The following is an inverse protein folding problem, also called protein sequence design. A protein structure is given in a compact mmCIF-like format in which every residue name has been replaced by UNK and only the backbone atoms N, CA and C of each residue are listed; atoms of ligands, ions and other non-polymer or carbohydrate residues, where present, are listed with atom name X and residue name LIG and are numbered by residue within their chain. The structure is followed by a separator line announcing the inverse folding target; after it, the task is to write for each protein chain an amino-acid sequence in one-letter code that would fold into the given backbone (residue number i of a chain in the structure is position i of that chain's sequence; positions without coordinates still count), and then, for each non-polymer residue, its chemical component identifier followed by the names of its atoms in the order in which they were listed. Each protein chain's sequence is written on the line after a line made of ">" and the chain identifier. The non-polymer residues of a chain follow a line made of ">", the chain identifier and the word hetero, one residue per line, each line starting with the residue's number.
data_IF_171958481285
#
_entry.id   IF_171958481285
#
_cell.length_a   1.000
_cell.length_b   1.000
_cell.length_c   1.000
_cell.angle_alpha   90.00
_cell.angle_beta   90.00
_cell.angle_gamma   90.00
#
_symmetry.space_group_name_H-M   'P 1'
#
loop_
_entity.id
_entity.type
_entity.pdbx_description
1 polymer ?
#
# COMPACT_ATOMS: atom_id res chain seq x y z
N UNK A 1 -35.25 -8.01 -11.97
CA UNK A 1 -33.95 -8.75 -11.01
C UNK A 1 -32.70 -8.03 -11.63
N UNK A 2 -32.09 -7.46 -11.14
CA UNK A 2 -30.14 -7.35 -12.34
C UNK A 2 -29.49 -7.91 -11.61
N UNK A 3 -29.05 -8.96 -12.23
CA UNK A 3 -28.22 -9.89 -11.60
C UNK A 3 -27.18 -9.22 -11.59
N UNK A 4 -26.37 -8.88 -10.48
CA UNK A 4 -24.63 -8.07 -10.23
C UNK A 4 -24.07 -9.23 -10.67
N UNK A 5 -23.27 -9.50 -12.06
CA UNK A 5 -22.47 -10.36 -12.54
C UNK A 5 -21.31 -10.08 -11.77
N UNK A 6 -20.91 -11.18 -11.22
CA UNK A 6 -19.25 -11.44 -10.21
C UNK A 6 -18.63 -10.64 -10.95
N UNK A 7 -17.66 -9.42 -10.65
CA UNK A 7 -16.22 -9.18 -11.43
C UNK A 7 -16.11 -9.96 -10.84
N UNK A 8 -14.67 -10.63 -11.99
CA UNK A 8 -13.67 -11.42 -11.63
C UNK A 8 -12.46 -10.86 -11.14
N UNK A 9 -11.23 -11.88 -11.01
CA UNK A 9 -10.27 -10.85 -10.20
C UNK A 9 -9.65 -10.16 -10.71
N UNK A 10 -9.41 -8.81 -10.91
CA UNK A 10 -8.85 -7.37 -11.57
C UNK A 10 -7.23 -8.06 -11.36
N UNK A 11 -6.35 -8.41 -12.19
CA UNK A 11 -4.61 -8.42 -11.92
C UNK A 11 -4.44 -7.41 -11.83
N UNK A 12 -3.55 -7.30 -10.91
CA UNK A 12 -2.91 -6.03 -10.69
C UNK A 12 -2.26 -5.86 -12.31
N UNK A 13 -2.04 -4.59 -12.85
CA UNK A 13 -0.76 -4.30 -13.86
C UNK A 13 0.51 -4.57 -13.65
N UNK A 14 1.62 -4.47 -14.70
CA UNK A 14 2.76 -5.01 -13.96
C UNK A 14 3.28 -3.94 -14.21
N UNK A 15 2.96 -2.51 -14.17
CA UNK A 15 4.01 -1.63 -13.89
C UNK A 15 3.61 -1.39 -12.43
N UNK A 16 2.30 -1.47 -11.81
CA UNK A 16 1.97 -1.30 -9.81
C UNK A 16 2.79 -2.59 -9.47
N UNK A 17 2.82 -3.68 -9.82
CA UNK A 17 3.94 -4.72 -9.81
C UNK A 17 5.41 -4.40 -9.72
N UNK A 18 5.86 -3.44 -10.15
CA UNK A 18 7.32 -2.90 -10.59
C UNK A 18 7.40 -1.93 -9.50
N UNK A 19 6.68 -1.22 -9.73
CA UNK A 19 6.52 0.05 -8.74
C UNK A 19 6.74 -0.27 -7.45
N UNK A 20 5.76 -1.40 -6.72
CA UNK A 20 5.68 -1.75 -5.60
C UNK A 20 7.25 -2.67 -4.96
N UNK A 21 7.76 -3.58 -6.20
CA UNK A 21 9.37 -4.12 -5.97
C UNK A 21 10.18 -2.92 -5.81
N UNK A 22 10.55 -2.04 -6.45
CA UNK A 22 11.26 -1.10 -5.97
C UNK A 22 11.12 -0.10 -4.74
N UNK A 23 9.61 0.06 -4.44
CA UNK A 23 9.49 0.40 -2.68
C UNK A 23 10.19 -0.60 -1.85
N UNK A 24 9.94 -2.11 -2.48
CA UNK A 24 10.47 -2.96 -1.24
C UNK A 24 11.80 -2.92 -1.11
N UNK A 25 12.40 -2.84 -1.71
CA UNK A 25 13.92 -2.71 -2.25
C UNK A 25 14.53 -1.35 -1.37
N UNK A 26 13.69 -0.33 -1.76
CA UNK A 26 14.08 0.79 -1.05
C UNK A 26 13.82 0.72 -0.01
N UNK A 27 13.18 0.35 1.10
CA UNK A 27 12.36 0.34 2.21
C UNK A 27 13.53 -0.40 2.94
N UNK A 28 14.29 -2.07 2.21
CA UNK A 28 15.05 -2.71 2.52
C UNK A 28 16.58 -1.80 2.61
N UNK A 29 16.89 -1.20 2.08
CA UNK A 29 17.74 -0.62 1.98
C UNK A 29 18.52 0.33 3.02
N UNK A 30 16.87 1.08 3.45
CA UNK A 30 16.76 2.43 4.17
C UNK A 30 15.65 2.35 5.11
N UNK A 31 15.25 1.49 6.25
CA UNK A 31 14.45 1.57 7.13
C UNK A 31 13.64 2.59 7.65
N UNK A 32 14.31 3.78 7.64
CA UNK A 32 13.82 4.92 8.05
C UNK A 32 12.87 5.38 6.85
N UNK A 33 12.91 5.08 5.61
CA UNK A 33 11.77 5.57 4.66
C UNK A 33 10.60 5.34 5.12
N UNK A 34 10.15 4.39 6.00
CA UNK A 34 8.98 3.74 6.58
C UNK A 34 8.47 4.90 6.99
N UNK A 35 8.70 6.10 7.78
CA UNK A 35 8.71 7.23 8.29
C UNK A 35 7.85 8.08 6.95
N UNK A 36 8.60 7.95 5.83
CA UNK A 36 7.19 8.52 4.67
C UNK A 36 6.39 8.34 4.46
N UNK A 37 6.53 6.68 4.46
CA UNK A 37 4.78 6.17 4.80
C UNK A 37 4.20 6.49 5.50
N UNK A 38 4.39 6.82 7.08
CA UNK A 38 3.77 7.13 7.89
C UNK A 38 2.90 8.49 7.40
N UNK A 39 4.24 9.30 7.50
CA UNK A 39 3.76 11.02 6.90
C UNK A 39 2.79 10.96 6.03
N UNK A 40 2.33 10.43 4.50
CA UNK A 40 1.86 10.07 3.68
C UNK A 40 0.44 9.47 4.52
N UNK A 41 0.49 8.89 5.17
CA UNK A 41 -1.02 8.48 5.66
C UNK A 41 -1.73 9.05 6.26
N UNK A 42 -0.82 9.75 7.11
CA UNK A 42 -1.06 11.02 8.38
C UNK A 42 -1.87 11.99 7.59
N UNK A 43 -0.82 12.66 6.37
CA UNK A 43 -1.70 13.73 5.54
C UNK A 43 -2.93 13.88 4.69
N UNK A 44 -2.71 12.05 4.01
CA UNK A 44 -4.07 12.08 3.30
C UNK A 44 -5.42 11.38 4.22
N UNK A 45 -4.91 11.05 5.16
CA UNK A 45 -6.04 10.51 6.36
C UNK A 45 -6.90 12.38 6.58
N UNK A 46 -6.15 13.43 6.56
CA UNK A 46 -6.99 14.57 6.52
C UNK A 46 -7.84 15.11 5.92
N UNK A 47 -7.44 14.34 4.40
CA UNK A 47 -8.51 15.34 3.34
C UNK A 47 -9.43 15.39 3.30
N UNK A 48 -10.56 15.79 3.16
CA UNK A 48 -11.98 16.45 3.64
C UNK A 48 -12.71 15.07 1.92
N UNK A 49 -11.91 14.75 0.87
CA UNK A 49 -12.53 14.42 -0.10
C UNK A 49 -12.09 13.15 -0.60
N UNK A 50 -11.31 12.61 0.50
CA UNK A 50 -10.90 11.45 0.19
C UNK A 50 -11.54 9.93 -0.28
N UNK A 51 -10.88 9.18 -1.12
CA UNK A 51 -12.21 8.15 -1.86
C UNK A 51 -12.02 7.38 -0.58
N UNK A 52 -13.71 6.61 -0.72
CA UNK A 52 -13.44 5.41 0.86
C UNK A 52 -12.46 4.35 0.15
N UNK A 53 -12.03 4.02 -0.99
CA UNK A 53 -11.11 2.84 -1.60
C UNK A 53 -9.58 3.09 -0.96
N UNK A 54 -9.46 4.31 -0.86
CA UNK A 54 -7.85 5.23 -0.14
C UNK A 54 -7.96 5.34 1.12
N UNK A 55 -8.52 5.31 1.86
CA UNK A 55 -9.08 5.34 3.48
C UNK A 55 -8.98 4.00 3.67
N UNK A 56 -9.54 2.67 3.34
CA UNK A 56 -9.46 1.78 3.09
C UNK A 56 -8.09 0.89 3.00
N UNK A 57 -7.12 1.59 2.70
CA UNK A 57 -5.78 1.12 1.64
C UNK A 57 -4.94 1.88 3.56
N UNK A 58 -5.49 3.16 4.05
CA UNK A 58 -4.78 3.77 4.84
C UNK A 58 -4.98 2.67 6.26
N UNK A 59 -6.70 2.66 6.20
CA UNK A 59 -6.47 1.59 7.76
C UNK A 59 -5.95 -0.01 7.68
N UNK A 60 -5.46 -0.26 6.03
CA UNK A 60 -5.17 -1.62 5.94
C UNK A 60 -3.12 -1.33 6.29
N UNK A 61 -2.92 -0.21 5.98
CA UNK A 61 -1.64 0.18 6.89
C UNK A 61 -1.62 0.08 8.07
N UNK A 62 -2.38 0.73 8.93
CA UNK A 62 -2.61 0.89 10.04
C UNK A 62 -2.23 -0.47 10.81
N UNK A 63 -3.44 -1.31 10.27
CA UNK A 63 -3.01 -2.72 11.08
C UNK A 63 -1.97 -3.44 10.45
N UNK A 64 -1.33 -3.51 9.77
CA UNK A 64 0.15 -4.20 8.95
C UNK A 64 1.04 -3.23 10.07
N UNK A 65 1.23 -2.14 10.06
CA UNK A 65 2.48 -1.38 11.05
C UNK A 65 2.06 -1.69 12.64
N UNK A 66 0.52 -1.99 13.09
CA UNK A 66 0.36 -2.78 14.63
C UNK A 66 0.68 -4.04 14.66
N UNK A 67 0.86 -5.07 13.53
CA UNK A 67 1.13 -6.16 13.63
C UNK A 67 2.46 -6.38 13.39
N UNK A 68 3.29 -5.41 12.58
CA UNK A 68 4.78 -5.59 12.78
C UNK A 68 5.71 -4.33 12.54
N UNK A 69 6.37 -5.36 13.76
CA UNK A 69 7.88 -4.32 14.13
C UNK A 69 9.12 -4.07 13.13
N UNK A 70 8.84 -5.11 11.88
CA UNK A 70 10.34 -5.19 11.62
C UNK A 70 10.17 -4.84 9.77
N UNK A 71 10.98 -4.21 9.46
CA UNK A 71 10.76 -4.14 8.01
C UNK A 71 10.55 -4.93 6.87
N UNK A 72 11.41 -6.49 7.01
CA UNK A 72 11.26 -7.09 6.33
C UNK A 72 9.62 -7.75 6.56
N UNK A 73 9.04 -7.98 7.72
CA UNK A 73 7.73 -8.41 7.67
C UNK A 73 6.73 -7.24 7.02
N UNK A 74 7.45 -6.18 6.92
CA UNK A 74 6.02 -5.10 6.69
C UNK A 74 6.36 -5.25 5.39
N UNK A 75 7.70 -5.49 4.28
CA UNK A 75 7.93 -5.67 3.33
C UNK A 75 7.01 -6.84 2.60
N UNK A 76 7.09 -8.11 3.44
CA UNK A 76 6.06 -9.33 3.04
C UNK A 76 4.44 -9.08 2.87
N UNK A 77 4.41 -8.47 3.80
CA UNK A 77 2.72 -7.85 3.48
C UNK A 77 2.39 -7.29 2.43
N UNK A 78 3.38 -5.91 2.15
CA UNK A 78 2.99 -5.54 0.93
C UNK A 78 2.97 -6.06 -0.33
N UNK A 79 4.55 -7.40 -0.45
CA UNK A 79 3.95 -8.28 -2.11
C UNK A 79 3.19 -9.07 -1.60
N UNK A 80 2.90 -9.77 -0.56
CA UNK A 80 2.18 -10.95 -0.70
C UNK A 80 0.75 -10.63 -1.36
N UNK A 81 0.43 -11.94 -2.14
CA UNK A 81 -0.52 -12.04 -3.12
C UNK A 81 -1.73 -12.09 -2.53
N UNK A 82 -2.00 -12.15 -1.22
CA UNK A 82 -3.44 -11.57 -0.31
C UNK A 82 -4.26 -10.42 -0.73
N UNK A 83 -5.55 -10.18 -0.24
CA UNK A 83 -6.48 -8.94 -0.03
C UNK A 83 -5.27 -7.97 0.52
N UNK A 84 -5.13 -7.78 1.28
CA UNK A 84 -3.84 -6.87 1.71
C UNK A 84 -3.16 -6.53 0.92
N UNK A 85 -2.24 -7.22 0.29
CA UNK A 85 -1.32 -6.64 -0.41
C UNK A 85 -1.21 -6.44 -1.94
N UNK A 86 -2.51 -7.05 -2.30
CA UNK A 86 -2.95 -6.21 -3.35
C UNK A 86 -3.74 -5.00 -3.44
N UNK A 87 -4.16 -5.12 -2.14
CA UNK A 87 -5.17 -3.67 -1.43
C UNK A 87 -3.26 -2.56 -1.78
N UNK A 88 -2.65 -2.68 -0.59
CA UNK A 88 -1.21 -1.92 -0.53
C UNK A 88 -0.84 -1.50 -1.96
N UNK A 89 -0.44 -2.30 -3.22
CA UNK A 89 0.29 -2.01 -3.83
C UNK A 89 -0.86 -1.07 -4.93
N UNK A 90 -2.25 -1.21 -4.66
CA UNK A 90 -3.02 -0.26 -5.62
C UNK A 90 -3.14 1.28 -5.81
N UNK A 91 -2.30 1.85 -4.10
CA UNK A 91 -2.27 3.26 -4.01
C UNK A 91 -0.96 3.46 -3.78
N UNK A 92 -0.85 4.13 -5.12
CA UNK A 92 1.09 4.22 -5.17
C UNK A 92 1.37 5.88 -4.28
N UNK A 93 0.68 6.65 -4.49
CA UNK A 93 0.57 7.70 -3.55
C UNK A 93 1.00 7.30 -2.39
N UNK A 94 0.83 6.28 -1.91
CA UNK A 94 0.92 6.27 -0.20
C UNK A 94 2.27 5.85 -0.27
N UNK A 95 3.49 5.92 -1.22
CA UNK A 95 4.88 5.57 -1.16
C UNK A 95 5.37 6.99 -1.85
N UNK A 96 4.98 8.03 -1.96
CA UNK A 96 5.51 9.34 -2.58
C UNK A 96 6.71 9.71 -1.63
N UNK A 97 7.63 10.24 -2.32
CA UNK A 97 9.00 10.25 -1.62
C UNK A 97 10.21 8.97 -1.46
N UNK A 98 9.53 7.98 -1.31
CA UNK A 98 10.22 6.46 -1.44
C UNK A 98 11.49 6.20 -1.77
N UNK A 99 10.94 6.22 -3.54
CA UNK A 99 12.18 6.29 -4.20
C UNK A 99 12.67 7.48 -4.71
N UNK A 100 12.30 8.99 -4.05
CA UNK A 100 13.21 10.11 -4.11
C UNK A 100 14.89 9.80 -2.83
N UNK A 101 15.95 10.37 -3.73
CA UNK A 101 17.23 10.51 -3.30
C UNK A 101 17.50 11.52 -2.56
#
# INVERSE_FOLDING_TARGET
>A
MNVRRPRGPRKTPKTLQHHSEQVVAALKADPSKLELIKDNLEYYRQQRHLKRGFLLAIERFDWVFSAHSDVDEICDALLRDDYIGKRLRRYPLLYKGVLDD
#
